data_IF_146204472578
#
_entry.id   IF_146204472578
#
_cell.length_a   1.000
_cell.length_b   1.000
_cell.length_c   1.000
_cell.angle_alpha   90.00
_cell.angle_beta   90.00
_cell.angle_gamma   90.00
#
_symmetry.space_group_name_H-M   'P 1'
#
loop_
_entity.id
_entity.type
_entity.pdbx_description
1 polymer ?
#
# COMPACT_ATOMS: atom_id res chain seq x y z
N UNK A 1 -12.12 -25.09 10.07
CA UNK A 1 -11.20 -25.05 8.91
C UNK A 1 -11.81 -24.49 7.35
N UNK A 2 -11.19 -23.58 7.13
CA UNK A 2 -11.73 -22.82 5.69
C UNK A 2 -11.07 -21.40 6.18
N UNK A 3 -9.69 -21.36 6.53
CA UNK A 3 -9.06 -20.70 4.75
C UNK A 3 -8.83 -19.23 4.80
N UNK A 4 -7.64 -18.86 4.95
CA UNK A 4 -6.68 -17.80 5.16
C UNK A 4 -7.12 -17.61 2.85
N UNK A 5 -7.51 -16.02 2.88
CA UNK A 5 -7.27 -15.53 1.28
C UNK A 5 -7.41 -13.88 1.10
N UNK A 6 -5.96 -13.41 1.20
CA UNK A 6 -6.23 -12.18 1.02
C UNK A 6 -4.55 -11.55 1.11
N UNK A 7 -3.47 -12.20 0.64
CA UNK A 7 -1.96 -11.77 0.99
C UNK A 7 -1.35 -12.63 0.25
N UNK A 8 -1.48 -12.59 -0.97
CA UNK A 8 -0.46 -12.35 -2.27
C UNK A 8 -0.93 -12.61 -3.46
N UNK A 9 -0.35 -11.75 -4.48
CA UNK A 9 -0.28 -11.71 -5.90
C UNK A 9 0.97 -12.36 -6.21
N UNK A 10 0.95 -13.90 -6.14
CA UNK A 10 2.57 -14.52 -6.67
C UNK A 10 1.85 -14.65 -8.25
N UNK A 11 2.55 -14.18 -9.27
CA UNK A 11 2.90 -14.50 -9.91
C UNK A 11 4.02 -15.25 -10.77
N UNK A 12 3.29 -16.54 -10.64
CA UNK A 12 4.40 -17.91 -11.54
C UNK A 12 4.65 -17.51 -12.96
N UNK A 13 5.38 -17.16 -13.59
CA UNK A 13 5.98 -17.39 -14.73
C UNK A 13 6.76 -18.40 -14.72
N UNK A 14 6.11 -19.83 -15.16
CA UNK A 14 7.18 -20.57 -15.80
C UNK A 14 7.67 -20.43 -16.92
N UNK A 15 8.97 -20.90 -17.60
CA UNK A 15 9.24 -20.12 -18.46
C UNK A 15 8.85 -21.30 -19.79
N UNK A 16 9.01 -20.64 -21.25
CA UNK A 16 9.20 -21.21 -22.09
C UNK A 16 10.19 -20.34 -22.99
N UNK A 17 11.09 -21.26 -23.55
CA UNK A 17 12.59 -20.61 -23.60
C UNK A 17 12.59 -20.32 -25.22
N UNK A 18 13.54 -19.54 -25.75
CA UNK A 18 14.04 -19.06 -27.29
C UNK A 18 15.36 -17.94 -26.47
N UNK A 19 16.47 -19.75 -26.93
CA UNK A 19 17.81 -18.86 -27.28
C UNK A 19 18.54 -18.16 -27.28
N UNK A 20 19.46 -17.91 -26.34
CA UNK A 20 21.02 -17.60 -26.76
C UNK A 20 21.21 -16.25 -28.12
N UNK A 21 21.53 -15.44 -27.98
CA UNK A 21 23.03 -14.76 -28.29
C UNK A 21 23.56 -14.46 -27.17
N UNK A 22 25.19 -14.34 -27.85
CA UNK A 22 26.15 -14.13 -27.23
C UNK A 22 26.55 -12.97 -27.74
N UNK A 23 27.78 -12.43 -27.00
CA UNK A 23 27.75 -10.54 -27.44
C UNK A 23 28.77 -9.88 -28.67
N UNK A 24 28.49 -9.15 -29.28
CA UNK A 24 29.33 -8.93 -30.22
C UNK A 24 30.17 -7.13 -29.57
N UNK A 25 31.26 -7.12 -29.32
CA UNK A 25 32.19 -6.08 -28.95
C UNK A 25 32.16 -4.63 -29.63
N UNK A 26 31.56 -3.99 -29.41
CA UNK A 26 32.38 -2.51 -30.07
C UNK A 26 32.55 -1.35 -29.01
N UNK A 27 33.11 -1.21 -28.60
CA UNK A 27 34.10 -0.17 -27.89
C UNK A 27 33.57 0.96 -28.33
N UNK A 28 33.08 1.90 -27.50
CA UNK A 28 32.53 3.43 -27.70
C UNK A 28 32.29 4.29 -26.57
N UNK A 29 33.46 4.68 -25.90
CA UNK A 29 33.27 5.29 -24.66
C UNK A 29 32.19 6.91 -25.03
N UNK A 30 31.54 6.77 -24.45
CA UNK A 30 31.24 8.49 -24.19
C UNK A 30 31.12 9.24 -23.26
N UNK A 31 32.16 10.36 -23.75
CA UNK A 31 32.41 11.31 -23.07
C UNK A 31 31.80 12.42 -23.12
N UNK A 32 31.50 12.91 -22.16
CA UNK A 32 30.54 14.35 -22.40
C UNK A 32 31.52 15.90 -22.28
N UNK A 33 31.36 15.99 -23.38
CA UNK A 33 31.91 17.28 -23.18
C UNK A 33 31.07 18.30 -22.85
N UNK A 34 31.44 19.11 -21.87
CA UNK A 34 31.43 20.27 -21.68
C UNK A 34 31.45 21.32 -22.32
N UNK A 35 31.42 22.50 -23.18
CA UNK A 35 31.75 23.53 -23.23
C UNK A 35 31.25 24.45 -22.50
N UNK A 36 32.19 25.13 -21.27
CA UNK A 36 32.20 26.08 -20.25
C UNK A 36 32.20 27.50 -21.46
N UNK A 37 30.97 28.14 -21.58
CA UNK A 37 31.07 29.89 -22.03
C UNK A 37 30.43 30.33 -20.93
N UNK A 38 31.53 31.23 -20.42
CA UNK A 38 31.63 32.44 -19.52
C UNK A 38 31.05 33.77 -20.47
N UNK A 39 29.70 34.13 -20.18
CA UNK A 39 29.85 35.38 -20.16
C UNK A 39 28.57 35.80 -19.12
N UNK A 40 29.16 36.76 -18.14
CA UNK A 40 28.10 37.33 -17.40
C UNK A 40 27.21 38.20 -17.84
N UNK A 41 26.09 38.27 -17.59
CA UNK A 41 24.95 39.39 -18.02
C UNK A 41 24.35 40.05 -16.57
N UNK A 42 24.92 41.00 -15.55
CA UNK A 42 24.21 41.37 -14.68
C UNK A 42 22.67 41.60 -15.10
N UNK A 43 21.61 41.42 -14.55
CA UNK A 43 20.63 41.37 -14.11
C UNK A 43 19.85 41.14 -13.23
N UNK A 44 19.87 41.91 -12.09
CA UNK A 44 19.56 41.83 -11.25
C UNK A 44 17.85 41.88 -11.14
N UNK A 45 17.31 41.12 -11.39
CA UNK A 45 15.80 40.47 -11.45
C UNK A 45 15.43 40.58 -9.82
N UNK A 46 14.76 41.39 -8.73
CA UNK A 46 14.15 41.47 -7.26
C UNK A 46 14.07 39.88 -7.26
N UNK A 47 14.31 39.12 -6.93
CA UNK A 47 13.24 37.62 -6.89
C UNK A 47 13.15 38.30 -5.00
N UNK A 48 11.69 38.67 -4.77
CA UNK A 48 11.27 38.40 -3.47
C UNK A 48 11.52 37.00 -2.65
N UNK A 49 12.81 36.55 -1.86
CA UNK A 49 12.69 35.81 -1.35
C UNK A 49 11.49 35.89 -0.66
N UNK A 50 10.64 35.78 -0.22
CA UNK A 50 9.60 35.07 0.53
C UNK A 50 10.37 33.47 1.29
N UNK A 51 10.76 34.24 2.67
CA UNK A 51 11.38 33.12 2.96
C UNK A 51 10.00 31.75 3.45
N UNK A 52 10.19 31.07 2.25
CA UNK A 52 8.70 29.96 2.41
C UNK A 52 9.70 28.61 3.31
N UNK A 53 9.66 29.14 4.79
CA UNK A 53 10.40 27.64 5.46
C UNK A 53 9.50 27.16 5.45
N UNK A 54 9.76 26.25 3.98
CA UNK A 54 9.13 24.53 4.23
C UNK A 54 9.79 23.91 5.42
N UNK A 55 9.13 23.99 6.52
CA UNK A 55 9.40 22.93 7.81
C UNK A 55 8.83 21.97 7.16
N UNK A 56 9.84 20.79 7.21
CA UNK A 56 9.09 19.08 7.42
C UNK A 56 9.25 18.83 8.77
N UNK A 57 7.68 18.58 8.70
CA UNK A 57 6.80 18.51 10.36
C UNK A 57 6.62 16.97 10.63
N UNK A 58 6.87 16.29 11.50
CA UNK A 58 6.24 14.87 11.61
C UNK A 58 4.58 15.56 12.11
N UNK A 59 3.93 14.67 11.43
CA UNK A 59 2.52 14.50 11.87
C UNK A 59 2.05 13.63 13.20
N UNK A 60 1.28 13.98 14.07
CA UNK A 60 1.30 13.84 15.37
C UNK A 60 0.87 12.22 14.63
N UNK A 61 1.07 10.49 15.36
CA UNK A 61 0.87 9.31 15.23
C UNK A 61 -1.00 9.53 15.37
N UNK A 62 -1.73 9.09 14.66
CA UNK A 62 -3.20 8.76 14.66
C UNK A 62 -2.90 7.68 15.97
N UNK A 63 -4.78 7.69 16.50
CA UNK A 63 -4.93 6.47 17.40
C UNK A 63 -5.08 5.62 16.79
N UNK A 64 -4.46 4.42 16.64
CA UNK A 64 -4.53 3.04 15.46
C UNK A 64 -4.64 2.23 16.67
N UNK A 65 -4.27 2.01 18.17
CA UNK A 65 -4.38 1.39 19.22
C UNK A 65 -5.90 0.78 19.46
N UNK A 66 -6.16 2.00 19.45
CA UNK A 66 -7.57 1.85 20.28
C UNK A 66 -8.84 1.74 19.07
N UNK A 67 -8.62 1.09 18.33
CA UNK A 67 -9.36 0.30 16.87
C UNK A 67 -9.86 -0.85 17.57
N UNK A 68 -10.93 -1.41 17.05
CA UNK A 68 -11.33 -3.39 17.24
C UNK A 68 -10.69 -4.58 16.52
N UNK A 69 -10.72 -3.39 15.07
CA UNK A 69 -9.39 -4.08 14.16
C UNK A 69 -7.91 -4.44 14.83
N UNK A 70 -7.57 -3.37 15.29
CA UNK A 70 -6.15 -3.57 15.92
C UNK A 70 -5.92 -4.37 17.56
N UNK A 71 -7.34 -4.31 18.22
CA UNK A 71 -7.30 -5.12 19.38
C UNK A 71 -8.03 -6.59 19.32
N UNK A 72 -8.56 -6.15 17.63
CA UNK A 72 -8.85 -8.03 17.14
C UNK A 72 -7.47 -8.84 16.57
N UNK A 73 -6.44 -7.94 16.01
CA UNK A 73 -5.16 -8.99 15.80
C UNK A 73 -4.18 -9.22 16.91
N UNK A 74 -4.13 -8.10 17.69
CA UNK A 74 -3.57 -8.66 19.21
C UNK A 74 -3.86 -9.17 20.22
N UNK A 75 -5.21 -9.87 20.06
CA UNK A 75 -5.54 -11.12 20.26
C UNK A 75 -5.22 -12.39 19.67
N UNK A 76 -4.90 -11.94 17.84
CA UNK A 76 -4.81 -13.03 16.77
C UNK A 76 -3.21 -13.11 17.16
N UNK A 77 -2.03 -12.47 17.22
CA UNK A 77 -0.59 -12.36 17.56
C UNK A 77 -0.15 -12.71 18.61
N UNK A 78 -1.06 -12.61 20.08
CA UNK A 78 -0.88 -13.55 21.37
C UNK A 78 -1.42 -14.88 21.65
N UNK A 79 -2.09 -15.21 19.96
CA UNK A 79 -2.44 -16.83 20.44
C UNK A 79 -1.35 -17.21 19.75
N UNK A 80 -0.29 -17.08 19.12
CA UNK A 80 0.77 -17.67 18.63
C UNK A 80 1.67 -18.07 19.68
N UNK A 81 1.84 -16.97 20.45
CA UNK A 81 3.03 -17.51 21.82
C UNK A 81 1.88 -18.13 23.20
N UNK A 82 0.63 -18.53 22.56
CA UNK A 82 -0.18 -19.14 23.65
C UNK A 82 -1.09 -20.87 22.99
N UNK A 83 -0.46 -20.52 21.54
CA UNK A 83 -1.20 -21.75 20.59
C UNK A 83 -0.22 -23.36 20.84
N UNK A 84 -0.99 -24.10 21.95
CA UNK A 84 -0.60 -25.71 21.01
C UNK A 84 -1.88 -26.20 20.04
N UNK A 85 -0.53 -27.26 19.24
CA UNK A 85 -0.95 -27.23 17.67
C UNK A 85 -2.63 -28.00 18.19
N UNK A 86 -2.77 -28.78 18.88
CA UNK A 86 -4.65 -29.28 19.40
C UNK A 86 -5.37 -28.75 19.69
N UNK A 87 -5.28 -27.71 20.02
CA UNK A 87 -6.45 -26.48 20.41
C UNK A 87 -7.14 -26.78 21.42
N UNK A 88 -6.36 -27.26 22.99
CA UNK A 88 -6.30 -27.57 23.97
C UNK A 88 -5.20 -25.83 25.03
N UNK A 89 -5.34 -25.31 25.94
CA UNK A 89 -5.26 -24.92 26.49
C UNK A 89 -3.98 -25.63 27.14
N UNK A 90 -2.07 -25.29 26.86
CA UNK A 90 -1.09 -25.94 26.64
C UNK A 90 -1.30 -27.79 27.31
N UNK A 91 -1.45 -28.35 26.15
CA UNK A 91 -1.28 -29.40 25.59
C UNK A 91 0.31 -29.36 25.53
N UNK A 92 0.98 -30.16 26.63
CA UNK A 92 2.57 -30.53 26.94
C UNK A 92 3.01 -30.98 25.51
N UNK A 93 3.72 -29.54 24.72
CA UNK A 93 4.66 -30.05 23.83
C UNK A 93 5.57 -29.08 24.29
N UNK A 94 6.56 -30.24 25.16
CA UNK A 94 8.04 -29.77 25.53
C UNK A 94 8.93 -30.28 24.50
N UNK A 95 8.48 -30.33 23.04
CA UNK A 95 9.63 -30.72 21.86
C UNK A 95 9.44 -28.95 21.21
N UNK A 96 10.53 -28.04 21.17
CA UNK A 96 11.33 -27.27 20.34
C UNK A 96 11.14 -28.01 18.66
N UNK A 97 10.57 -27.56 17.97
CA UNK A 97 10.13 -27.49 16.69
C UNK A 97 11.68 -26.79 15.73
N UNK A 98 12.43 -27.29 14.70
CA UNK A 98 13.10 -27.03 13.91
C UNK A 98 12.46 -26.56 12.54
N UNK A 99 12.18 -25.16 12.53
CA UNK A 99 11.73 -25.11 11.11
C UNK A 99 12.71 -24.35 9.98
N UNK A 100 12.32 -24.99 8.81
CA UNK A 100 12.98 -24.18 7.32
C UNK A 100 12.16 -23.03 6.85
N UNK A 101 12.48 -21.91 6.67
CA UNK A 101 11.36 -20.81 6.22
C UNK A 101 12.55 -20.09 4.79
N UNK A 102 11.69 -20.80 3.82
CA UNK A 102 12.34 -20.61 2.55
C UNK A 102 11.90 -19.03 1.91
N UNK A 103 12.64 -17.93 1.81
CA UNK A 103 12.21 -16.24 1.74
C UNK A 103 12.38 -15.45 2.84
N UNK A 104 12.99 -14.75 3.07
CA UNK A 104 13.42 -13.53 4.07
C UNK A 104 12.18 -12.41 3.88
N UNK A 105 11.60 -12.18 3.12
CA UNK A 105 10.58 -11.46 2.92
C UNK A 105 9.45 -10.90 4.21
N UNK A 106 8.76 -9.69 3.98
CA UNK A 106 7.89 -10.01 5.01
C UNK A 106 7.27 -10.55 5.50
N UNK A 107 6.55 -11.70 4.68
CA UNK A 107 5.84 -13.09 5.57
C UNK A 107 6.77 -13.87 5.82
N UNK A 108 8.14 -14.18 5.60
CA UNK A 108 8.97 -14.96 6.12
C UNK A 108 9.57 -14.48 7.64
N UNK A 109 9.62 -13.79 7.56
CA UNK A 109 9.90 -12.74 8.69
C UNK A 109 8.95 -12.96 9.76
N UNK A 110 8.07 -12.49 9.21
CA UNK A 110 6.97 -12.72 10.37
C UNK A 110 6.37 -13.88 10.82
N UNK A 111 6.53 -14.88 10.01
CA UNK A 111 6.83 -16.42 10.71
C UNK A 111 7.88 -17.01 11.34
N UNK A 112 8.98 -16.20 10.75
CA UNK A 112 10.18 -16.51 11.58
C UNK A 112 9.81 -15.94 13.20
N UNK A 113 9.34 -14.62 12.91
CA UNK A 113 9.23 -14.09 14.34
C UNK A 113 8.23 -14.86 15.40
N UNK A 114 6.92 -15.19 14.91
CA UNK A 114 6.19 -15.87 15.58
C UNK A 114 6.10 -17.18 16.41
N UNK A 115 6.66 -17.79 15.20
CA UNK A 115 7.43 -19.50 15.53
C UNK A 115 8.69 -19.34 16.58
N UNK A 116 9.40 -18.17 16.90
CA UNK A 116 10.49 -17.60 17.95
C UNK A 116 9.59 -17.35 19.16
N UNK A 117 8.15 -16.76 19.30
CA UNK A 117 8.03 -16.58 19.95
C UNK A 117 6.96 -17.38 20.87
N UNK A 118 6.84 -18.64 19.81
CA UNK A 118 6.06 -20.27 20.14
C UNK A 118 7.05 -21.13 21.09
N UNK A 119 7.89 -20.78 21.11
CA UNK A 119 9.73 -21.05 21.63
C UNK A 119 10.07 -22.56 20.30
N UNK A 120 9.75 -22.59 19.23
CA UNK A 120 10.41 -22.84 17.87
C UNK A 120 11.72 -22.12 17.84
N UNK A 121 12.66 -23.24 16.97
CA UNK A 121 13.77 -22.76 16.03
C UNK A 121 13.76 -22.52 14.60
N UNK A 122 12.98 -21.51 14.38
CA UNK A 122 13.35 -21.28 12.62
C UNK A 122 14.58 -20.97 12.05
N UNK A 123 14.60 -21.35 11.10
CA UNK A 123 16.16 -20.81 10.18
C UNK A 123 15.43 -20.09 8.53
N UNK A 124 15.71 -19.27 8.53
CA UNK A 124 15.31 -18.64 7.14
C UNK A 124 16.36 -18.39 5.91
N UNK A 125 15.63 -19.02 4.97
CA UNK A 125 16.84 -19.29 4.05
C UNK A 125 16.50 -17.71 2.63
N UNK A 126 17.07 -17.04 2.79
CA UNK A 126 16.98 -16.00 1.59
C UNK A 126 18.12 -15.98 0.34
N UNK A 127 17.40 -16.38 -0.51
CA UNK A 127 18.07 -16.67 -1.84
C UNK A 127 19.51 -15.27 -2.00
N UNK A 128 18.89 -14.29 -2.05
CA UNK A 128 19.90 -12.94 -2.47
C UNK A 128 20.59 -12.67 -1.21
N UNK A 129 21.56 -11.36 -1.32
CA UNK A 129 22.77 -11.12 -0.48
C UNK A 129 21.67 -9.77 0.97
N UNK A 130 19.96 -9.61 0.14
CA UNK A 130 19.07 -9.14 0.94
C UNK A 130 18.13 -9.37 1.52
N UNK A 131 17.67 -8.68 2.62
CA UNK A 131 16.46 -9.25 3.30
C UNK A 131 15.51 -8.46 2.52
N UNK A 132 14.28 -8.99 2.85
CA UNK A 132 13.15 -7.62 2.70
C UNK A 132 12.04 -8.43 1.20
N UNK A 133 12.73 -8.90 0.58
CA UNK A 133 11.92 -9.81 -0.94
C UNK A 133 11.71 -8.49 -1.23
N UNK A 134 10.16 -7.98 -1.39
CA UNK A 134 9.69 -7.14 -2.25
C UNK A 134 9.47 -5.43 -1.53
N UNK A 135 9.80 -5.46 -0.17
CA UNK A 135 10.76 -4.40 0.09
C UNK A 135 12.20 -3.97 0.50
N UNK A 136 12.55 -4.81 -0.49
CA UNK A 136 14.30 -4.83 -0.48
C UNK A 136 14.92 -3.38 -0.95
N UNK A 137 15.90 -3.09 0.24
CA UNK A 137 16.76 -1.49 0.05
C UNK A 137 18.04 -2.48 -0.33
N UNK A 138 19.10 -1.62 -1.11
CA UNK A 138 20.49 -1.24 -1.02
C UNK A 138 21.21 -0.39 -1.39
N UNK A 139 22.20 -0.29 -1.03
CA UNK A 139 23.05 1.33 -1.34
C UNK A 139 23.94 0.87 -2.70
N UNK A 140 24.24 1.97 -3.53
CA UNK A 140 24.62 2.04 -4.74
C UNK A 140 26.10 2.32 -4.38
N UNK A 141 27.11 3.01 -5.54
CA UNK A 141 28.69 2.71 -4.78
C UNK A 141 28.80 4.23 -4.29
N UNK A 142 27.75 5.26 -4.45
CA UNK A 142 27.97 6.99 -3.99
C UNK A 142 27.09 6.80 -2.83
N UNK A 143 26.81 5.84 -1.95
CA UNK A 143 25.94 5.61 -0.80
C UNK A 143 24.76 6.15 -0.24
N UNK A 144 24.11 5.83 -1.73
CA UNK A 144 22.64 6.64 -1.94
C UNK A 144 21.77 4.82 -1.65
N UNK A 145 20.21 4.77 -0.96
CA UNK A 145 19.79 4.41 -0.69
C UNK A 145 18.58 3.91 -1.97
N UNK A 146 18.52 2.63 -2.74
CA UNK A 146 17.55 2.15 -3.40
C UNK A 146 16.80 1.37 -3.66
N UNK A 147 15.21 1.54 -3.49
CA UNK A 147 14.43 0.60 -2.78
C UNK A 147 14.13 0.04 -4.02
N UNK A 148 13.08 -1.27 -3.59
CA UNK A 148 12.39 -2.49 -4.67
C UNK A 148 11.05 -1.73 -5.37
N UNK A 149 10.68 -0.58 -4.81
CA UNK A 149 9.10 0.09 -4.36
C UNK A 149 8.95 0.97 -4.10
N UNK A 150 8.03 2.02 -4.16
CA UNK A 150 7.17 2.73 -2.95
C UNK A 150 6.06 1.89 -1.90
N UNK A 151 6.49 2.41 -0.75
CA UNK A 151 5.96 1.22 0.14
C UNK A 151 4.92 2.74 1.28
N UNK A 152 3.96 2.46 0.78
CA UNK A 152 2.95 3.15 1.98
C UNK A 152 2.19 2.57 3.04
N UNK A 153 2.65 2.76 4.23
CA UNK A 153 1.54 1.85 5.44
C UNK A 153 0.33 2.83 5.44
N UNK A 154 -0.78 2.37 5.96
CA UNK A 154 -2.00 2.89 6.18
C UNK A 154 -2.41 2.34 7.70
N UNK A 155 -2.59 3.39 7.98
CA UNK A 155 -3.59 3.01 9.64
C UNK A 155 -4.38 1.55 9.44
N UNK A 156 -5.09 1.45 8.90
CA UNK A 156 -5.74 0.05 8.41
C UNK A 156 -5.10 -0.96 8.09
N UNK A 157 -3.90 -1.23 9.01
CA UNK A 157 -2.55 -2.60 8.36
C UNK A 157 -2.57 -3.22 10.30
N UNK A 158 -3.58 -3.70 10.61
CA UNK A 158 -3.33 -3.85 12.34
C UNK A 158 -2.54 -4.44 12.32
N UNK A 159 -2.00 -5.80 11.57
CA UNK A 159 -1.39 -6.85 12.04
C UNK A 159 0.10 -6.05 11.83
N UNK A 160 0.13 -5.08 10.90
CA UNK A 160 1.34 -4.11 11.00
C UNK A 160 1.86 -3.81 12.25
N UNK A 161 0.82 -2.63 12.09
CA UNK A 161 0.72 -1.59 13.31
C UNK A 161 1.26 -2.44 15.24
N UNK A 162 0.68 -3.98 15.31
CA UNK A 162 1.07 -4.65 16.33
C UNK A 162 2.13 -5.53 16.11
N UNK A 163 3.13 -5.22 14.54
CA UNK A 163 4.42 -6.03 14.74
C UNK A 163 5.32 -5.05 15.11
N UNK A 164 4.96 -3.66 14.39
CA UNK A 164 5.79 -2.91 15.26
C UNK A 164 6.01 -2.22 16.30
N UNK A 165 4.56 -2.38 16.97
CA UNK A 165 4.66 -2.19 18.43
C UNK A 165 5.23 -3.47 19.55
N UNK A 166 5.04 -4.39 18.94
CA UNK A 166 5.90 -5.89 19.57
C UNK A 166 7.62 -5.82 19.44
N UNK A 167 8.16 -4.98 18.43
CA UNK A 167 9.21 -5.09 17.84
C UNK A 167 9.86 -3.56 18.75
N UNK A 168 8.81 -2.82 18.83
CA UNK A 168 9.48 -1.36 19.66
C UNK A 168 10.07 -0.12 18.67
N UNK A 169 9.59 -0.57 17.61
CA UNK A 169 10.16 0.43 16.43
C UNK A 169 8.83 1.51 15.77
N UNK A 170 7.55 1.83 16.56
CA UNK A 170 6.66 2.31 15.96
C UNK A 170 7.35 3.72 15.72
N UNK A 171 8.17 4.64 16.46
CA UNK A 171 8.79 6.18 16.02
C UNK A 171 9.48 5.94 14.65
N UNK A 172 9.72 4.44 14.12
CA UNK A 172 10.60 4.78 12.30
C UNK A 172 8.96 4.69 11.49
N UNK A 173 7.83 4.80 11.90
CA UNK A 173 6.40 5.72 10.85
C UNK A 173 6.34 6.90 10.90
N UNK A 174 6.65 7.84 9.59
CA UNK A 174 6.53 9.45 9.76
C UNK A 174 5.01 9.39 9.11
N UNK A 175 3.98 9.54 9.88
CA UNK A 175 2.72 9.85 9.82
C UNK A 175 2.82 11.09 8.30
N UNK A 176 1.54 11.03 7.84
CA UNK A 176 1.63 12.63 6.67
C UNK A 176 -0.05 12.78 6.99
N UNK A 177 -0.26 14.05 6.75
CA UNK A 177 -2.01 14.14 6.61
C UNK A 177 -2.49 13.52 6.02
N UNK A 178 -3.65 13.50 6.53
CA UNK A 178 -5.18 12.26 5.92
C UNK A 178 -5.54 13.20 4.87
N UNK A 179 -4.65 12.78 3.77
CA UNK A 179 -5.21 13.62 2.69
C UNK A 179 -4.79 12.47 1.37
N UNK A 180 -5.44 12.93 0.40
CA UNK A 180 -5.45 11.83 -1.01
C UNK A 180 -4.96 12.60 -1.97
N UNK A 181 -4.18 13.55 -2.94
CA UNK A 181 -3.55 14.70 -3.87
C UNK A 181 -3.64 13.53 -4.82
N UNK A 182 -4.04 14.07 -5.93
CA UNK A 182 -4.12 13.92 -7.39
C UNK A 182 -3.68 14.77 -8.22
N UNK A 183 -2.60 14.53 -9.19
CA UNK A 183 -2.26 15.66 -10.47
C UNK A 183 -3.72 15.86 -10.96
N UNK A 184 -3.94 16.96 -11.52
CA UNK A 184 -4.58 17.05 -12.65
C UNK A 184 -4.45 17.01 -14.24
N UNK A 185 -4.80 16.16 -14.66
CA UNK A 185 -4.48 15.93 -16.40
C UNK A 185 -4.84 16.61 -17.17
N UNK A 186 -6.33 17.77 -16.96
CA UNK A 186 -6.50 18.92 -17.92
C UNK A 186 -5.30 20.15 -17.58
N UNK A 187 -5.28 19.92 -16.46
CA UNK A 187 -4.69 21.42 -15.47
C UNK A 187 -3.28 21.12 -15.10
N UNK A 188 -2.15 21.21 -16.44
CA UNK A 188 -0.62 20.72 -15.79
C UNK A 188 -0.43 21.12 -14.74
N UNK A 189 0.20 21.00 -13.38
CA UNK A 189 0.84 21.17 -12.52
C UNK A 189 -0.10 21.93 -11.39
N UNK A 190 -1.63 21.66 -11.47
CA UNK A 190 -2.74 21.62 -10.46
C UNK A 190 -2.75 20.58 -10.00
N UNK A 191 -3.26 20.70 -8.84
CA UNK A 191 -3.65 19.14 -7.47
C UNK A 191 -5.19 19.66 -7.42
N UNK A 192 -5.53 18.06 -6.84
CA UNK A 192 -7.20 18.03 -6.42
C UNK A 192 -6.85 17.18 -4.85
N UNK A 193 -7.62 17.72 -3.99
CA UNK A 193 -7.42 16.90 -2.60
C UNK A 193 -9.01 16.51 -2.15
N UNK A 194 -9.05 15.34 -1.90
CA UNK A 194 -9.78 14.79 -1.02
C UNK A 194 -9.57 14.59 0.67
N UNK A 195 -9.92 15.75 1.10
CA UNK A 195 -9.97 15.95 2.47
C UNK A 195 -10.97 15.44 3.46
N UNK A 196 -10.18 14.69 4.19
CA UNK A 196 -11.31 14.11 5.87
C UNK A 196 -11.09 14.94 6.72
N UNK A 197 -12.46 15.61 6.83
CA UNK A 197 -12.79 16.56 7.89
C UNK A 197 -12.43 15.87 9.15
N UNK A 198 -11.65 16.65 10.41
CA UNK A 198 -11.69 15.89 11.56
C UNK A 198 -12.93 15.99 12.20
N UNK A 199 -13.08 14.75 12.87
CA UNK A 199 -14.47 14.63 14.21
C UNK A 199 -15.37 14.30 13.28
N UNK A 200 -15.68 13.85 11.89
CA UNK A 200 -16.78 13.04 11.09
C UNK A 200 -16.57 11.81 11.15
N UNK A 201 -17.14 11.16 11.37
CA UNK A 201 -17.35 9.70 11.72
C UNK A 201 -17.02 8.73 10.30
N UNK A 202 -16.04 7.68 9.92
CA UNK A 202 -16.96 7.33 9.10
C UNK A 202 -18.04 6.50 9.21
N UNK A 203 -18.87 6.21 8.10
CA UNK A 203 -18.45 6.40 6.32
C UNK A 203 -18.85 7.90 6.10
N UNK A 204 -19.26 8.87 6.91
CA UNK A 204 -19.56 9.55 6.70
C UNK A 204 -18.38 10.87 5.82
N UNK A 205 -16.94 10.60 6.76
CA UNK A 205 -16.13 11.59 6.38
C UNK A 205 -15.61 11.55 4.69
N UNK A 206 -15.66 9.90 4.38
CA UNK A 206 -15.75 9.73 2.72
C UNK A 206 -16.40 10.20 2.06
N UNK A 207 -17.59 10.03 2.81
CA UNK A 207 -18.85 10.82 1.26
C UNK A 207 -18.76 12.23 1.50
N UNK A 208 -18.63 12.66 2.41
CA UNK A 208 -17.98 14.17 2.52
C UNK A 208 -16.69 14.50 1.39
N UNK A 209 -15.74 13.84 1.72
CA UNK A 209 -14.82 14.05 0.62
C UNK A 209 -14.53 13.92 -0.85
N UNK A 210 -15.73 13.19 -1.09
CA UNK A 210 -15.87 13.15 -2.39
C UNK A 210 -17.33 13.99 -2.40
N UNK A 211 -18.30 14.53 -1.88
CA UNK A 211 -19.49 15.63 -2.16
C UNK A 211 -18.70 17.21 -2.26
N UNK A 212 -17.27 17.41 -1.05
CA UNK A 212 -16.51 18.77 -1.32
C UNK A 212 -15.81 18.68 -2.17
N UNK A 213 -14.99 17.53 -3.12
CA UNK A 213 -14.47 17.79 -4.54
C UNK A 213 -15.20 18.05 -5.60
N UNK A 214 -15.14 19.03 -5.84
CA UNK A 214 -15.39 19.82 -6.83
C UNK A 214 -14.76 19.68 -8.61
N UNK A 215 -13.37 19.56 -8.35
CA UNK A 215 -12.50 19.42 -9.47
C UNK A 215 -12.28 18.02 -10.46
N UNK A 216 -13.01 16.94 -9.92
CA UNK A 216 -12.57 15.70 -10.32
C UNK A 216 -14.17 15.03 -10.51
N UNK A 217 -14.79 15.47 -10.16
CA UNK A 217 -16.54 14.54 -10.44
C UNK A 217 -17.60 15.83 -10.41
N UNK A 218 -18.41 15.67 -11.10
CA UNK A 218 -19.45 16.19 -11.21
C UNK A 218 -20.49 15.88 -10.28
N UNK A 219 -21.25 16.87 -9.96
CA UNK A 219 -22.82 16.38 -8.82
C UNK A 219 -23.65 15.12 -9.44
N UNK A 220 -23.53 15.34 -10.82
CA UNK A 220 -24.52 14.14 -11.35
C UNK A 220 -23.72 12.72 -11.38
N UNK A 221 -22.27 13.06 -11.52
CA UNK A 221 -21.16 11.59 -11.80
C UNK A 221 -21.42 10.95 -10.13
N UNK A 222 -21.62 11.72 -9.10
CA UNK A 222 -21.59 11.45 -7.72
C UNK A 222 -22.79 10.87 -7.19
N UNK A 223 -24.07 11.82 -8.20
CA UNK A 223 -25.33 10.94 -7.66
C UNK A 223 -25.19 9.51 -8.81
N UNK A 224 -24.73 9.47 -9.57
CA UNK A 224 -24.74 8.13 -10.54
C UNK A 224 -24.01 6.67 -9.70
N UNK A 225 -22.83 7.36 -8.84
CA UNK A 225 -21.83 6.49 -8.24
C UNK A 225 -22.21 5.93 -7.34
N UNK A 226 -22.60 6.84 -6.38
CA UNK A 226 -23.11 5.97 -4.97
C UNK A 226 -24.32 5.03 -4.33
N UNK A 227 -25.08 4.69 -5.52
CA UNK A 227 -26.15 3.59 -5.72
C UNK A 227 -25.03 2.24 -5.96
N UNK A 228 -24.33 2.10 -6.82
CA UNK A 228 -23.93 0.80 -6.91
C UNK A 228 -22.60 0.25 -5.77
N UNK A 229 -22.52 1.63 -4.83
CA UNK A 229 -21.63 1.48 -3.88
C UNK A 229 -22.36 1.22 -2.27
N UNK A 230 -23.64 1.53 -2.04
CA UNK A 230 -24.55 0.79 -1.27
C UNK A 230 -24.41 -0.33 -0.61
N UNK A 231 -24.84 -1.18 -1.36
CA UNK A 231 -24.65 -2.73 -1.21
C UNK A 231 -23.13 -2.92 0.03
N UNK A 232 -22.19 -2.36 -0.64
CA UNK A 232 -21.06 -2.37 0.14
C UNK A 232 -21.03 -2.01 1.65
N UNK A 233 -21.49 -0.70 2.17
CA UNK A 233 -21.80 -0.32 3.34
C UNK A 233 -23.03 -1.25 4.55
N UNK A 234 -24.24 -2.08 3.21
CA UNK A 234 -25.18 -2.75 4.10
C UNK A 234 -24.66 -4.00 4.39
N UNK A 235 -24.44 -5.03 2.87
CA UNK A 235 -23.93 -6.41 3.06
C UNK A 235 -22.32 -6.32 3.71
N UNK A 236 -21.29 -5.94 3.57
CA UNK A 236 -20.46 -5.76 4.07
C UNK A 236 -19.40 -6.71 3.29
N UNK A 237 -18.69 -7.45 3.88
CA UNK A 237 -17.71 -8.47 3.07
C UNK A 237 -18.13 -9.40 1.92
N UNK A 238 -19.69 -9.80 2.55
CA UNK A 238 -20.25 -11.19 1.64
C UNK A 238 -20.65 -10.50 0.15
N UNK A 239 -20.73 -9.26 -0.28
CA UNK A 239 -20.83 -8.29 -0.76
C UNK A 239 -19.47 -8.20 -1.98
N UNK A 240 -18.76 -7.64 -0.92
CA UNK A 240 -17.21 -7.48 -1.49
C UNK A 240 -16.85 -9.00 -2.56
N UNK A 241 -16.74 -9.93 -1.59
CA UNK A 241 -16.26 -11.05 -1.89
C UNK A 241 -16.76 -11.45 -3.51
N UNK A 242 -18.34 -11.48 -3.49
CA UNK A 242 -19.33 -11.87 -4.58
C UNK A 242 -18.51 -10.68 -5.76
N UNK A 243 -18.02 -10.00 -5.43
CA UNK A 243 -17.37 -9.14 -6.86
C UNK A 243 -16.13 -9.53 -7.81
N UNK A 244 -15.26 -10.61 -6.89
CA UNK A 244 -14.17 -10.91 -7.60
C UNK A 244 -14.11 -11.69 -8.95
N UNK A 245 -15.12 -12.49 -9.60
CA UNK A 245 -14.99 -12.25 -10.84
C UNK A 245 -15.55 -11.41 -11.75
N UNK A 246 -15.57 -10.11 -11.02
CA UNK A 246 -15.73 -9.00 -12.37
C UNK A 246 -14.26 -7.87 -12.14
N UNK A 247 -14.29 -7.66 -13.42
CA UNK A 247 -13.29 -6.20 -13.42
C UNK A 247 -13.80 -5.16 -12.98
N UNK A 248 -13.07 -4.36 -12.60
CA UNK A 248 -13.63 -2.78 -11.90
C UNK A 248 -14.21 -2.26 -12.81
N UNK A 249 -14.02 -2.35 -13.86
CA UNK A 249 -14.87 -1.94 -15.88
C UNK A 249 -15.74 -2.67 -16.10
N UNK A 250 -15.64 -3.69 -15.18
CA UNK A 250 -17.16 -4.57 -15.98
C UNK A 250 -17.75 -4.03 -14.73
N UNK A 251 -17.57 -3.98 -13.34
CA UNK A 251 -18.48 -4.15 -12.33
C UNK A 251 -19.34 -2.74 -12.83
N UNK A 252 -18.19 -1.36 -12.99
CA UNK A 252 -18.89 -0.23 -13.30
C UNK A 252 -19.85 -0.12 -14.83
N UNK A 253 -19.36 -0.88 -15.64
CA UNK A 253 -20.76 -1.33 -16.48
C UNK A 253 -21.76 -1.96 -16.36
N UNK A 254 -21.82 -3.18 -15.43
CA UNK A 254 -23.05 -4.20 -14.62
C UNK A 254 -24.01 -2.74 -13.76
N UNK A 255 -23.04 -1.70 -13.19
CA UNK A 255 -24.11 -0.75 -12.36
C UNK A 255 -24.22 0.58 -12.68
N UNK A 256 -23.95 0.78 -14.01
CA UNK A 256 -24.24 1.99 -14.35
C UNK A 256 -23.29 3.26 -14.66
N UNK A 257 -22.36 2.72 -14.09
CA UNK A 257 -21.26 4.51 -13.47
C UNK A 257 -20.82 4.77 -14.57
N UNK A 258 -20.26 6.54 -14.68
CA UNK A 258 -20.19 6.68 -15.50
C UNK A 258 -18.59 6.97 -16.19
N UNK A 259 -18.39 6.22 -17.26
CA UNK A 259 -17.04 5.72 -18.16
C UNK A 259 -15.65 7.28 -17.72
N UNK A 260 -16.28 8.43 -17.26
CA UNK A 260 -15.02 9.15 -17.12
C UNK A 260 -14.53 9.19 -15.36
N UNK A 261 -15.10 8.15 -14.80
CA UNK A 261 -14.50 8.12 -13.47
C UNK A 261 -13.94 6.82 -13.57
N UNK A 262 -13.75 6.23 -14.36
CA UNK A 262 -13.11 5.38 -14.46
C UNK A 262 -11.59 5.57 -14.83
N UNK A 263 -11.71 6.57 -16.12
CA UNK A 263 -10.31 7.54 -16.53
C UNK A 263 -9.85 8.26 -15.28
N UNK A 264 -10.41 9.25 -14.34
CA UNK A 264 -9.91 9.84 -13.29
C UNK A 264 -9.58 9.29 -11.90
N UNK A 265 -10.30 8.60 -11.72
CA UNK A 265 -10.27 7.54 -10.54
C UNK A 265 -9.61 6.46 -10.30
N UNK A 266 -10.45 5.25 -11.24
CA UNK A 266 -10.13 4.19 -10.79
C UNK A 266 -9.07 3.43 -11.77
N UNK A 267 -8.44 4.42 -12.26
CA UNK A 267 -6.86 4.03 -13.29
C UNK A 267 -6.04 4.36 -12.62
N UNK A 268 -6.14 5.52 -11.49
CA UNK A 268 -5.26 5.78 -10.34
C UNK A 268 -4.69 4.92 -9.84
N UNK A 269 -5.77 4.30 -9.18
CA UNK A 269 -6.65 3.28 -7.98
C UNK A 269 -6.11 1.84 -8.10
N UNK A 270 -6.03 1.71 -9.41
CA UNK A 270 -5.69 0.20 -9.62
C UNK A 270 -4.21 0.09 -10.15
N UNK A 271 -3.73 1.17 -10.58
CA UNK A 271 -2.08 1.83 -11.11
C UNK A 271 -1.43 1.34 -9.22
N UNK A 272 -2.06 2.01 -8.16
CA UNK A 272 -1.69 2.11 -6.87
C UNK A 272 -1.85 0.72 -6.58
N UNK A 273 -2.84 0.27 -6.29
CA UNK A 273 -3.00 -1.51 -5.70
C UNK A 273 -2.50 -2.54 -6.41
N UNK A 274 -2.50 -2.59 -7.67
CA UNK A 274 -1.63 -3.87 -8.01
C UNK A 274 -0.91 -3.52 -9.56
N UNK A 275 -0.20 -2.49 -9.76
CA UNK A 275 0.09 -1.87 -10.74
C UNK A 275 -0.56 -2.30 -12.57
N UNK A 276 -1.77 -2.41 -12.40
CA UNK A 276 -2.51 -2.88 -13.87
C UNK A 276 -3.30 -2.03 -14.19
N UNK A 277 -4.40 -2.12 -14.92
CA UNK A 277 -5.18 -1.48 -15.96
C UNK A 277 -6.29 -2.05 -14.95
N UNK A 278 -7.66 -0.82 -14.64
CA UNK A 278 -8.88 -1.55 -14.17
C UNK A 278 -9.44 -2.40 -14.99
N UNK A 279 -9.64 -2.78 -15.99
CA UNK A 279 -10.35 -3.63 -17.24
C UNK A 279 -9.27 -5.32 -16.58
N UNK A 280 -8.51 -5.24 -15.84
CA UNK A 280 -7.66 -6.47 -15.39
C UNK A 280 -8.14 -6.35 -13.96
N UNK A 281 -7.94 -5.47 -13.15
CA UNK A 281 -8.24 -5.84 -11.98
C UNK A 281 -9.29 -6.10 -11.23
N UNK A 282 -9.49 -7.37 -10.34
CA UNK A 282 -10.74 -7.53 -9.62
C UNK A 282 -11.14 -6.51 -9.07
N UNK A 283 -12.49 -5.96 -8.87
CA UNK A 283 -13.17 -5.60 -8.06
C UNK A 283 -12.73 -5.28 -6.69
N UNK A 284 -13.36 -6.82 -6.29
CA UNK A 284 -12.81 -6.95 -4.78
C UNK A 284 -11.47 -6.28 -4.39
N UNK A 285 -10.65 -5.64 -5.28
CA UNK A 285 -9.45 -5.52 -4.79
C UNK A 285 -9.78 -4.05 -3.89
N UNK A 286 -10.54 -3.61 -5.14
CA UNK A 286 -10.91 -1.74 -4.88
C UNK A 286 -12.03 -1.84 -3.73
N UNK A 287 -12.99 -2.76 -3.55
CA UNK A 287 -13.92 -2.61 -2.64
C UNK A 287 -13.57 -2.65 -1.43
N UNK A 288 -12.06 -3.77 -0.88
CA UNK A 288 -11.68 -3.95 0.26
C UNK A 288 -10.90 -2.62 0.46
N UNK A 289 -10.18 -1.86 0.00
CA UNK A 289 -9.47 -1.12 0.04
C UNK A 289 -10.55 0.26 0.22
N UNK A 290 -11.45 0.20 -0.15
CA UNK A 290 -12.90 1.29 -0.03
C UNK A 290 -12.98 1.03 1.08
N UNK A 291 -13.31 -0.18 1.61
CA UNK A 291 -13.72 -0.73 3.25
C UNK A 291 -13.16 -0.26 3.83
N UNK A 292 -11.84 -0.05 3.97
CA UNK A 292 -10.86 0.12 4.98
C UNK A 292 -10.99 1.49 5.13
N UNK A 293 -10.82 2.17 4.18
CA UNK A 293 -11.08 3.74 4.76
C UNK A 293 -11.95 4.07 4.83
N UNK A 294 -13.21 3.10 4.99
CA UNK A 294 -14.62 3.91 5.28
C UNK A 294 -15.21 3.08 6.47
N UNK A 295 -14.37 2.21 7.06
CA UNK A 295 -14.40 1.86 8.68
C UNK A 295 -13.60 2.23 9.52
N UNK A 296 -12.73 3.22 8.90
CA UNK A 296 -11.40 3.58 9.63
C UNK A 296 -10.96 4.53 9.94
N UNK A 297 -11.42 5.50 10.69
CA UNK A 297 -11.19 7.01 10.69
C UNK A 297 -9.72 7.51 10.81
N UNK A 298 -8.59 6.60 10.98
CA UNK A 298 -7.01 6.82 10.78
C UNK A 298 -6.61 5.93 9.50
N UNK A 299 -7.45 5.66 8.27
CA UNK A 299 -7.21 4.56 7.48
C UNK A 299 -5.65 5.67 6.63
#
# INVERSE_FOLDING_TARGET
>A
MRFFSAASALLLLAGTGASAYAPSSSSGAFVPRSRAFSQSSNRRSGRNSGNSLLVMKDYPKPNVEDTDNYRTAETLSSRFSSYSPDGGLRADTTQTKKVAIVGGGLSGLACAKYLVDAGHEPTVYEARDVLGGKVSAWQDDDGDWIETGLHIFFGAYPNVMNLFAELGIHDRLQWKVHKMIFAMQELPGEFTTFDFIPGIPAPFNFGLAILMNQKMLTLEEKLQTAPPLLPMLIEGQDFIDAQDELSVTDFMRKYGMPERINKEVFIAMAKALDFIDPDKLSMTVVLTAMNRFLNESNG
#
